data_IF_615172524953
#
_entry.id   IF_615172524953
#
_cell.length_a   1.000
_cell.length_b   1.000
_cell.length_c   1.000
_cell.angle_alpha   90.00
_cell.angle_beta   90.00
_cell.angle_gamma   90.00
#
_symmetry.space_group_name_H-M   'P 1'
#
loop_
_entity.id
_entity.type
_entity.pdbx_description
1 polymer ?
#
# COMPACT_ATOMS: atom_id res chain seq x y z
N UNK A 1 1.96 21.49 35.44
CA UNK A 1 1.46 21.06 34.34
C UNK A 1 2.06 21.08 33.47
N UNK A 2 2.66 19.98 32.62
CA UNK A 2 3.73 20.02 31.73
C UNK A 2 2.42 19.57 30.15
N UNK A 3 2.54 20.65 29.16
CA UNK A 3 1.73 20.66 28.36
C UNK A 3 2.55 19.68 27.55
N UNK A 4 1.99 18.38 27.24
CA UNK A 4 2.26 17.35 26.17
C UNK A 4 2.18 18.47 25.11
N UNK A 5 3.39 18.73 24.28
CA UNK A 5 3.36 18.90 22.55
C UNK A 5 2.88 17.93 21.90
N UNK A 6 1.92 18.40 21.64
CA UNK A 6 0.98 17.32 20.28
C UNK A 6 2.41 17.40 19.61
N UNK A 7 3.14 16.03 19.31
CA UNK A 7 3.98 16.04 17.82
C UNK A 7 3.41 16.09 17.36
N UNK A 8 4.25 16.68 16.46
CA UNK A 8 3.67 17.13 15.03
C UNK A 8 3.26 15.49 14.23
N UNK A 9 2.43 15.30 13.16
CA UNK A 9 2.66 13.72 13.00
C UNK A 9 2.62 14.09 11.09
N UNK A 10 4.27 14.78 10.64
CA UNK A 10 4.29 14.45 9.21
C UNK A 10 3.02 14.04 8.17
N UNK A 11 3.16 13.21 8.72
CA UNK A 11 1.86 12.03 8.27
C UNK A 11 0.63 12.15 7.78
N UNK A 12 0.01 12.38 9.02
CA UNK A 12 -1.45 13.18 9.07
C UNK A 12 -1.21 14.68 8.29
N UNK A 13 -0.10 15.52 8.50
CA UNK A 13 -0.05 16.58 8.14
C UNK A 13 -0.34 16.73 6.27
N UNK A 14 0.30 15.56 5.86
CA UNK A 14 0.56 15.38 4.60
C UNK A 14 -1.10 14.59 3.81
N UNK A 15 -1.40 13.82 4.49
CA UNK A 15 -2.87 13.50 3.81
C UNK A 15 -3.53 14.65 4.38
N UNK A 16 -3.81 15.36 5.36
CA UNK A 16 -4.66 16.50 5.38
C UNK A 16 -4.38 17.77 3.99
N UNK A 17 -3.23 17.51 3.23
CA UNK A 17 -2.66 18.73 2.36
C UNK A 17 -2.72 17.82 1.33
N UNK A 18 -3.11 16.74 0.79
CA UNK A 18 -3.47 15.85 -0.24
C UNK A 18 -4.85 14.97 -0.14
N UNK A 19 -5.77 15.65 0.19
CA UNK A 19 -6.98 15.13 0.87
C UNK A 19 -7.59 14.63 0.14
N UNK A 20 -7.52 15.42 -1.44
CA UNK A 20 -8.35 15.14 -2.76
C UNK A 20 -8.11 14.01 -2.99
N UNK A 21 -6.61 13.85 -3.36
CA UNK A 21 -5.65 12.68 -4.59
C UNK A 21 -5.74 12.00 -3.46
N UNK A 22 -5.79 12.06 -2.28
CA UNK A 22 -5.74 10.55 -0.92
C UNK A 22 -7.45 9.86 -0.94
N UNK A 23 -9.00 10.98 -1.40
CA UNK A 23 -9.65 10.12 -1.44
C UNK A 23 -9.55 9.41 -2.50
N UNK A 24 -8.85 10.09 -3.89
CA UNK A 24 -9.39 9.70 -5.05
C UNK A 24 -8.32 7.98 -5.33
N UNK A 25 -7.25 7.67 -4.20
CA UNK A 25 -6.52 6.80 -4.07
C UNK A 25 -7.64 5.75 -3.54
N UNK A 26 -8.14 6.12 -1.94
CA UNK A 26 -8.72 4.97 -1.31
C UNK A 26 -10.06 4.80 -2.05
N UNK A 27 -10.75 5.71 -2.16
CA UNK A 27 -12.69 5.40 -2.51
C UNK A 27 -12.37 5.28 -3.91
N UNK A 28 -11.64 4.13 -4.94
CA UNK A 28 -11.78 4.83 -6.18
C UNK A 28 -13.14 3.45 -6.75
N UNK A 29 -13.59 4.12 -7.68
CA UNK A 29 -14.51 3.02 -8.38
C UNK A 29 -14.46 2.10 -8.44
N UNK A 30 -13.54 1.29 -8.50
CA UNK A 30 -13.33 0.24 -8.13
C UNK A 30 -13.47 -0.31 -6.95
N UNK A 31 -12.83 -0.08 -5.79
CA UNK A 31 -13.04 -0.30 -4.45
C UNK A 31 -14.76 -0.02 -4.01
N UNK A 32 -15.21 0.98 -4.61
CA UNK A 32 -16.76 1.39 -4.30
C UNK A 32 -17.56 -0.04 -4.83
N UNK A 33 -16.67 -0.23 -6.20
CA UNK A 33 -18.10 -1.27 -6.79
C UNK A 33 -17.98 -2.91 -5.87
N UNK A 34 -16.52 -2.80 -4.97
CA UNK A 34 -16.31 -4.14 -4.69
C UNK A 34 -17.83 -4.26 -3.11
N UNK A 35 -17.06 -2.74 -2.41
CA UNK A 35 -18.03 -2.33 -1.29
C UNK A 35 -19.89 -2.53 -1.60
N UNK A 36 -20.22 -1.80 -3.09
CA UNK A 36 -21.46 -1.96 -3.52
C UNK A 36 -21.86 -3.59 -3.57
N UNK A 37 -21.51 -4.44 -3.43
CA UNK A 37 -21.37 -5.69 -4.28
C UNK A 37 -22.05 -5.51 -6.26
N UNK A 38 -21.29 -4.78 -6.58
CA UNK A 38 -21.41 -4.23 -7.94
C UNK A 38 -20.33 -4.58 -8.96
N UNK A 39 -19.50 -5.13 -8.25
CA UNK A 39 -18.19 -5.74 -8.57
C UNK A 39 -18.32 -6.46 -10.11
N UNK A 40 -17.47 -5.95 -11.37
CA UNK A 40 -17.84 -7.40 -12.12
C UNK A 40 -16.55 -8.34 -11.44
N UNK A 41 -16.50 -9.49 -12.01
CA UNK A 41 -15.68 -10.92 -11.84
C UNK A 41 -14.62 -11.20 -12.40
N UNK A 42 -14.48 -10.43 -13.71
CA UNK A 42 -14.05 -10.07 -14.75
C UNK A 42 -12.85 -8.67 -14.07
N UNK A 43 -13.48 -7.90 -13.67
CA UNK A 43 -12.53 -6.71 -13.59
C UNK A 43 -11.99 -6.95 -11.82
N UNK A 44 -12.69 -7.82 -11.19
CA UNK A 44 -11.97 -8.37 -9.93
C UNK A 44 -10.55 -9.24 -10.12
N UNK A 45 -10.95 -10.09 -11.51
CA UNK A 45 -9.45 -11.18 -11.83
C UNK A 45 -8.38 -10.35 -12.11
N UNK A 46 -8.74 -9.50 -12.77
CA UNK A 46 -7.98 -8.75 -13.92
C UNK A 46 -7.01 -8.11 -12.87
N UNK A 47 -7.86 -7.41 -11.51
CA UNK A 47 -7.12 -6.48 -10.51
C UNK A 47 -5.97 -7.31 -10.09
N UNK A 48 -6.61 -8.78 -9.52
CA UNK A 48 -5.58 -9.99 -8.94
C UNK A 48 -4.98 -10.31 -10.07
N UNK A 49 -4.59 -10.65 -10.78
CA UNK A 49 -3.52 -10.58 -12.10
C UNK A 49 -2.62 -9.94 -11.89
N UNK A 50 -2.80 -8.69 -11.91
CA UNK A 50 -1.75 -7.28 -11.62
C UNK A 50 -1.09 -7.25 -10.35
N UNK A 51 -2.00 -7.43 -9.12
CA UNK A 51 -1.69 -6.96 -7.61
C UNK A 51 -0.58 -8.12 -7.55
N UNK A 52 -0.48 -9.47 -8.31
CA UNK A 52 -0.05 -10.80 -7.96
C UNK A 52 1.47 -10.25 -8.48
N UNK A 53 1.68 -9.69 -9.66
CA UNK A 53 2.89 -9.16 -9.93
C UNK A 53 3.81 -7.70 -9.42
N UNK A 54 2.51 -6.78 -9.11
CA UNK A 54 2.81 -6.08 -7.70
C UNK A 54 3.79 -6.36 -6.81
N UNK A 55 2.94 -7.05 -6.10
CA UNK A 55 2.68 -7.98 -4.69
C UNK A 55 4.65 -8.57 -4.50
N UNK A 56 5.14 -9.05 -6.13
CA UNK A 56 6.63 -9.66 -5.70
C UNK A 56 7.80 -8.81 -6.40
N UNK A 57 6.94 -7.42 -6.81
CA UNK A 57 8.33 -6.42 -6.75
C UNK A 57 8.39 -5.53 -4.96
N UNK A 58 7.17 -5.70 -4.52
CA UNK A 58 6.94 -5.42 -4.08
C UNK A 58 7.79 -5.74 -2.68
N UNK A 59 7.84 -7.11 -3.07
CA UNK A 59 9.01 -7.58 -1.47
C UNK A 59 10.40 -6.83 -1.89
N UNK A 60 10.72 -7.17 -2.75
CA UNK A 60 12.27 -6.55 -2.96
C UNK A 60 12.40 -5.33 -2.90
N UNK A 61 11.49 -4.04 -2.77
CA UNK A 61 11.42 -3.12 -2.26
C UNK A 61 11.27 -3.05 -1.00
N UNK A 62 10.53 -3.69 -0.05
CA UNK A 62 10.56 -3.85 1.10
C UNK A 62 11.94 -4.21 2.14
N UNK A 63 11.89 -5.27 1.37
CA UNK A 63 13.33 -5.93 1.62
C UNK A 63 14.66 -4.79 1.48
N UNK A 64 14.88 -3.67 0.45
CA UNK A 64 15.33 -2.83 0.25
C UNK A 64 15.02 -1.95 2.25
N UNK A 65 14.20 -1.43 2.02
CA UNK A 65 13.41 -0.51 3.11
C UNK A 65 14.54 -1.41 4.44
N UNK A 66 14.19 -2.42 4.72
CA UNK A 66 14.93 -3.47 6.10
C UNK A 66 16.46 -2.82 6.02
N UNK A 67 16.89 -3.27 4.97
CA UNK A 67 18.88 -2.58 4.69
C UNK A 67 18.82 -0.90 4.82
N UNK A 68 17.90 -0.12 4.84
CA UNK A 68 17.97 1.06 5.06
C UNK A 68 17.37 1.61 6.64
N UNK A 69 17.48 0.81 7.39
CA UNK A 69 17.15 1.03 8.72
C UNK A 69 18.27 1.53 9.41
N UNK A 70 18.69 2.55 10.09
CA UNK A 70 20.39 2.62 10.91
C UNK A 70 20.26 1.97 11.56
N UNK A 71 21.70 1.59 11.93
CA UNK A 71 22.17 0.70 12.47
C UNK A 71 22.11 0.70 14.18
N UNK A 72 21.94 2.19 14.61
CA UNK A 72 21.90 2.89 16.06
C UNK A 72 20.00 2.87 15.87
N UNK A 73 19.49 2.31 14.83
CA UNK A 73 17.71 2.21 15.37
C UNK A 73 17.33 1.33 16.49
N UNK A 74 16.66 1.36 17.52
CA UNK A 74 15.79 0.29 18.11
C UNK A 74 15.86 -0.82 17.44
N UNK A 75 15.63 -2.04 17.84
CA UNK A 75 15.68 -3.61 17.06
C UNK A 75 13.98 -3.40 16.92
N UNK A 76 12.98 -2.78 17.65
CA UNK A 76 11.87 -2.40 17.51
C UNK A 76 11.27 -1.79 15.92
N UNK A 77 12.29 -1.23 15.67
CA UNK A 77 12.37 -0.46 14.16
C UNK A 77 12.51 -1.41 13.32
N UNK A 78 13.51 -2.35 12.95
CA UNK A 78 13.63 -3.45 12.43
C UNK A 78 12.86 -4.47 12.13
N UNK A 79 11.99 -5.15 13.39
CA UNK A 79 11.08 -5.33 13.51
C UNK A 79 9.31 -5.45 12.89
N UNK A 80 9.33 -4.19 12.86
CA UNK A 80 8.42 -3.44 12.28
C UNK A 80 8.27 -3.77 10.66
N UNK A 81 9.38 -3.37 10.36
CA UNK A 81 9.86 -3.63 8.54
C UNK A 81 9.81 -5.07 8.73
N UNK A 82 10.63 -6.24 9.03
CA UNK A 82 10.77 -7.48 9.31
C UNK A 82 9.14 -8.03 9.23
N UNK A 83 8.25 -7.68 9.87
CA UNK A 83 7.15 -7.95 10.20
C UNK A 83 6.27 -8.00 8.95
N UNK A 84 6.03 -6.74 8.23
CA UNK A 84 5.49 -6.70 6.71
C UNK A 84 6.47 -7.76 6.06
N UNK A 85 7.43 -8.23 5.83
CA UNK A 85 8.35 -8.62 5.00
C UNK A 85 8.14 -10.14 4.76
N UNK A 86 7.26 -10.45 6.29
CA UNK A 86 7.09 -11.83 6.56
C UNK A 86 5.86 -12.20 6.15
N UNK A 87 4.97 -10.88 6.13
CA UNK A 87 3.23 -11.10 6.11
C UNK A 87 3.14 -11.26 4.40
N UNK A 88 4.30 -10.77 3.58
CA UNK A 88 4.18 -10.87 2.40
C UNK A 88 4.27 -12.23 1.97
N UNK A 89 5.17 -12.77 2.48
CA UNK A 89 4.93 -14.48 2.19
C UNK A 89 3.63 -15.21 2.12
N UNK A 90 3.38 -15.07 2.96
CA UNK A 90 1.63 -15.41 3.28
C UNK A 90 0.41 -14.83 2.12
N UNK A 91 1.30 -13.68 1.84
CA UNK A 91 0.80 -12.70 0.57
C UNK A 91 0.23 -13.41 -0.28
N UNK A 92 2.16 -14.01 -0.80
CA UNK A 92 2.10 -14.88 -2.06
C UNK A 92 1.37 -15.90 -2.67
N UNK A 93 1.68 -16.73 -1.30
CA UNK A 93 0.73 -17.64 -0.72
C UNK A 93 -0.47 -17.99 -1.34
N UNK A 94 -1.13 -16.61 -0.53
CA UNK A 94 -2.91 -16.58 -0.39
C UNK A 94 -3.12 -15.90 -2.10
N UNK A 95 -2.10 -15.47 -2.53
CA UNK A 95 -2.28 -15.05 -3.79
C UNK A 95 -2.50 -16.21 -5.25
N UNK A 96 -1.26 -17.65 -4.92
CA UNK A 96 -1.32 -18.59 -5.29
C UNK A 96 -2.68 -19.45 -5.32
N UNK A 97 -2.96 -19.26 -3.59
CA UNK A 97 -4.81 -20.23 -3.48
C UNK A 97 -5.90 -19.40 -4.32
N UNK A 98 -5.82 -18.33 -4.17
CA UNK A 98 -7.07 -17.14 -4.76
C UNK A 98 -6.87 -17.61 -6.25
N UNK A 99 -5.87 -17.27 -7.29
CA UNK A 99 -5.87 -17.80 -8.54
C UNK A 99 -6.06 -18.87 -8.78
N UNK A 100 -5.89 -20.24 -7.72
CA UNK A 100 -6.47 -21.48 -8.12
C UNK A 100 -8.13 -21.19 -8.23
N UNK A 101 -8.61 -20.78 -6.94
CA UNK A 101 -9.80 -20.43 -7.20
C UNK A 101 -10.97 -19.90 -7.99
N UNK A 102 -10.54 -19.01 -8.57
CA UNK A 102 -10.66 -17.90 -9.55
C UNK A 102 -10.23 -18.98 -11.15
N UNK A 103 -9.47 -19.58 -11.16
CA UNK A 103 -8.64 -19.88 -12.62
C UNK A 103 -8.05 -19.02 -13.41
N UNK A 104 -7.47 -18.14 -12.62
CA UNK A 104 -6.11 -17.31 -12.96
C UNK A 104 -4.87 -18.76 -13.18
N UNK A 105 -3.95 -17.73 -14.26
CA UNK A 105 -3.19 -18.58 -14.63
C UNK A 105 -1.94 -17.20 -14.58
N UNK A 106 -1.64 -17.54 -13.37
CA UNK A 106 -0.53 -16.24 -13.08
C UNK A 106 0.57 -16.39 -13.84
N UNK A 107 1.15 -17.24 -14.62
CA UNK A 107 2.33 -17.31 -15.30
C UNK A 107 2.49 -16.51 -16.62
N UNK A 108 0.94 -16.39 -17.30
CA UNK A 108 0.31 -16.29 -18.59
C UNK A 108 -0.20 -14.40 -18.41
N UNK A 109 -0.21 -14.33 -17.28
CA UNK A 109 -0.65 -11.98 -16.97
C UNK A 109 0.74 -11.82 -17.49
N UNK A 110 0.72 -10.57 -18.15
CA UNK A 110 1.69 -9.64 -18.80
C UNK A 110 1.12 -8.32 -18.02
N UNK A 111 2.52 -7.76 -17.48
CA UNK A 111 2.04 -6.52 -16.66
C UNK A 111 1.89 -5.70 -17.39
N UNK A 112 0.79 -4.58 -16.91
CA UNK A 112 -0.01 -3.92 -17.97
C UNK A 112 1.26 -2.41 -17.66
N UNK A 113 0.81 -1.65 -18.41
CA UNK A 113 1.55 0.09 -18.22
C UNK A 113 1.54 0.52 -17.20
N UNK A 114 0.37 0.87 -16.23
CA UNK A 114 0.48 1.17 -15.28
C UNK A 114 0.98 0.42 -13.78
N UNK A 115 0.84 -0.77 -14.30
CA UNK A 115 1.66 -1.76 -13.29
C UNK A 115 3.43 -1.96 -13.10
N UNK A 116 3.78 -1.63 -14.75
CA UNK A 116 5.15 -1.35 -14.84
C UNK A 116 6.04 -0.19 -14.63
N UNK A 117 4.91 0.81 -14.63
CA UNK A 117 4.99 2.49 -13.99
C UNK A 117 5.25 2.04 -12.70
N UNK A 118 4.49 1.23 -11.97
CA UNK A 118 4.17 1.35 -10.55
C UNK A 118 6.04 0.71 -10.19
N UNK A 119 6.10 -0.41 -10.75
CA UNK A 119 7.20 -1.31 -10.44
C UNK A 119 8.43 -0.47 -10.57
N UNK A 120 8.32 0.09 -11.78
CA UNK A 120 9.56 0.93 -12.35
C UNK A 120 9.91 2.03 -11.00
N UNK A 121 8.88 2.40 -10.85
CA UNK A 121 9.14 3.75 -9.22
C UNK A 121 9.17 3.41 -8.02
N UNK A 122 9.04 1.57 -7.86
CA UNK A 122 9.51 1.21 -6.54
C UNK A 122 11.12 0.86 -6.73
N UNK A 123 11.76 -0.23 -8.08
CA UNK A 123 13.04 0.00 -8.23
C UNK A 123 13.75 1.47 -7.95
N UNK A 124 13.60 2.39 -8.23
CA UNK A 124 13.85 3.64 -8.05
C UNK A 124 14.17 3.56 -6.83
N UNK A 125 13.33 4.00 -6.06
CA UNK A 125 13.12 3.94 -4.50
C UNK A 125 14.01 2.52 -3.77
N UNK A 126 14.42 1.11 -4.22
CA UNK A 126 15.20 0.46 -3.92
C UNK A 126 16.64 1.01 -3.75
N UNK A 127 17.06 1.73 -4.51
CA UNK A 127 18.43 2.54 -4.88
C UNK A 127 19.33 3.03 -3.40
N UNK A 128 20.57 3.12 -3.61
CA UNK A 128 21.01 2.95 -2.40
C UNK A 128 21.41 4.64 -2.27
N UNK A 129 20.65 5.66 -3.16
CA UNK A 129 20.48 6.96 -3.19
C UNK A 129 19.33 7.58 -2.46
N UNK A 130 18.12 6.36 -2.38
CA UNK A 130 17.18 6.45 -1.52
C UNK A 130 16.89 6.76 -0.25
N UNK A 131 17.50 7.90 0.24
CA UNK A 131 17.06 7.98 2.06
C UNK A 131 16.29 6.85 3.10
N UNK A 132 16.43 6.36 3.80
CA UNK A 132 15.64 5.82 4.73
C UNK A 132 13.98 6.71 5.31
N UNK A 133 14.45 7.80 5.60
CA UNK A 133 13.02 8.22 5.79
C UNK A 133 12.20 8.17 4.35
N UNK A 134 12.95 8.12 3.20
CA UNK A 134 11.46 8.05 2.18
C UNK A 134 11.51 7.18 1.71
N UNK A 135 12.34 6.17 2.04
CA UNK A 135 11.84 4.71 2.06
C UNK A 135 10.79 4.10 2.63
N UNK A 136 11.00 4.60 3.71
CA UNK A 136 9.95 4.05 4.83
C UNK A 136 8.43 4.80 4.73
N UNK A 137 8.71 6.45 4.38
CA UNK A 137 7.28 6.44 4.07
C UNK A 137 6.71 6.00 3.02
N UNK A 138 7.34 5.51 2.14
CA UNK A 138 6.87 5.11 0.47
C UNK A 138 6.06 3.44 1.28
N UNK A 139 6.96 3.33 1.89
CA UNK A 139 6.26 1.59 2.37
C UNK A 139 5.20 1.70 3.52
N UNK A 140 4.62 2.98 3.80
CA UNK A 140 3.70 3.09 4.67
C UNK A 140 2.85 3.69 3.97
N UNK A 141 2.91 4.80 2.94
CA UNK A 141 1.79 5.10 2.54
C UNK A 141 1.33 4.06 1.22
N UNK A 142 2.20 3.21 1.15
CA UNK A 142 1.14 2.01 -0.29
C UNK A 142 0.47 1.13 0.41
N UNK A 143 0.45 0.70 2.22
CA UNK A 143 0.26 -0.14 2.81
C UNK A 143 -1.07 0.44 3.42
N UNK A 144 -0.45 1.65 3.81
CA UNK A 144 -1.96 2.81 3.84
C UNK A 144 -3.34 2.86 3.16
N UNK A 145 -2.99 3.14 1.57
CA UNK A 145 -4.19 2.83 0.63
C UNK A 145 -4.45 1.67 0.85
N UNK A 146 -4.02 0.39 0.70
CA UNK A 146 -5.01 -0.65 0.60
C UNK A 146 -5.27 -0.68 1.90
N UNK A 147 -5.00 -0.66 3.16
CA UNK A 147 -5.53 -0.52 4.81
C UNK A 147 -7.21 0.27 4.02
N UNK A 148 -6.76 2.00 4.02
CA UNK A 148 -7.84 2.66 4.03
C UNK A 148 -9.29 2.06 2.90
N UNK A 149 -8.66 1.68 1.66
CA UNK A 149 -9.61 0.95 0.61
C UNK A 149 -10.14 -0.06 0.97
N UNK A 150 -9.72 -1.06 1.75
CA UNK A 150 -10.36 -2.62 2.02
C UNK A 150 -11.01 -2.35 3.56
N UNK A 151 -10.60 -1.98 4.17
CA UNK A 151 -11.38 -1.65 5.44
C UNK A 151 -12.87 -0.77 5.14
N UNK A 152 -12.95 0.06 3.94
CA UNK A 152 -14.10 0.74 3.50
C UNK A 152 -15.61 -0.66 3.22
N UNK A 153 -15.00 -1.61 2.81
CA UNK A 153 -15.34 -2.76 2.32
C UNK A 153 -15.99 -3.77 3.57
N UNK A 154 -15.74 -3.55 4.77
CA UNK A 154 -15.78 -4.20 6.15
C UNK A 154 -16.94 -3.75 6.38
N UNK A 155 -17.01 -2.04 6.49
CA UNK A 155 -17.82 -1.47 7.32
C UNK A 155 -19.42 -1.70 7.20
N UNK A 156 -20.40 -1.12 8.43
CA UNK A 156 -21.62 -1.37 8.22
C UNK A 156 -22.04 -0.96 7.13
N UNK A 157 -23.18 -1.65 6.61
CA UNK A 157 -23.58 -1.21 5.22
C UNK A 157 -22.70 -1.67 3.93
N UNK A 158 -22.21 -2.15 4.01
CA UNK A 158 -21.43 -2.76 3.00
C UNK A 158 -22.32 -4.17 2.24
N UNK A 159 -21.48 -4.54 1.35
CA UNK A 159 -22.36 -5.55 0.12
C UNK A 159 -21.52 -5.97 -0.59
N UNK A 160 -20.51 -6.28 0.42
CA UNK A 160 -18.92 -6.90 -0.09
C UNK A 160 -19.72 -8.34 -0.89
N UNK A 161 -19.49 -8.65 -1.87
CA UNK A 161 -19.86 -10.29 -2.04
C UNK A 161 -18.78 -10.88 -0.90
N UNK A 162 -19.77 -12.39 -0.58
CA UNK A 162 -19.12 -13.64 -0.11
C UNK A 162 -18.01 -14.02 -0.40
N UNK A 163 -17.53 -14.32 -1.60
CA UNK A 163 -16.13 -15.02 -2.28
C UNK A 163 -15.57 -13.90 -2.46
N UNK A 164 -15.63 -12.58 -2.06
CA UNK A 164 -14.28 -11.38 -1.80
C UNK A 164 -14.16 -11.21 -0.74
N UNK A 165 -15.11 -12.02 0.81
CA UNK A 165 -14.38 -11.39 1.89
C UNK A 165 -12.92 -11.91 2.06
N UNK A 166 -12.37 -12.91 1.65
CA UNK A 166 -11.16 -13.48 1.84
C UNK A 166 -10.20 -12.40 1.46
N UNK A 167 -10.35 -11.84 0.60
CA UNK A 167 -9.77 -10.89 0.07
C UNK A 167 -9.76 -9.33 0.59
N UNK A 168 -11.29 -9.09 1.06
CA UNK A 168 -11.16 -7.81 2.04
C UNK A 168 -10.92 -7.85 3.01
N UNK A 169 -10.88 -9.00 3.85
CA UNK A 169 -10.25 -9.26 5.26
C UNK A 169 -8.87 -9.11 5.44
N UNK A 170 -8.17 -9.34 4.14
CA UNK A 170 -6.51 -9.22 4.30
C UNK A 170 -5.99 -7.93 4.72
N UNK A 171 -6.35 -6.99 3.90
CA UNK A 171 -5.85 -5.57 3.93
C UNK A 171 -6.79 -4.90 5.14
N UNK A 172 -8.51 -5.07 4.90
CA UNK A 172 -9.23 -4.48 5.75
C UNK A 172 -8.90 -4.75 7.26
N UNK A 173 -8.55 -5.77 7.69
CA UNK A 173 -8.49 -6.18 9.35
C UNK A 173 -8.00 -5.28 10.49
N UNK A 174 -8.85 -5.20 11.12
CA UNK A 174 -7.73 -4.92 12.44
C UNK A 174 -6.58 -5.01 12.58
N UNK A 175 -6.12 -6.10 12.49
CA UNK A 175 -4.56 -6.49 12.56
C UNK A 175 -4.13 -5.80 11.48
N UNK A 176 -4.00 -5.15 10.17
CA UNK A 176 -3.75 -4.86 9.34
C UNK A 176 -3.38 -3.47 9.54
N UNK A 177 -4.64 -3.23 9.96
CA UNK A 177 -4.72 -1.57 10.51
C UNK A 177 -3.81 -0.96 11.31
N UNK A 178 -3.78 -2.17 12.70
CA UNK A 178 -3.02 -2.13 13.51
C UNK A 178 -1.45 -2.07 13.27
N UNK A 179 -0.73 -2.91 12.62
CA UNK A 179 0.50 -2.77 11.39
C UNK A 179 0.61 -1.64 10.50
N UNK A 180 -0.16 -0.87 10.03
CA UNK A 180 0.52 0.05 9.11
C UNK A 180 0.00 1.38 10.11
N UNK A 181 -0.79 1.25 11.43
CA UNK A 181 -0.46 2.65 12.15
C UNK A 181 1.21 2.37 12.93
N UNK A 182 1.46 1.33 13.28
CA UNK A 182 3.07 0.99 13.54
C UNK A 182 4.15 1.87 12.56
N UNK A 183 3.53 1.32 11.24
CA UNK A 183 4.47 1.79 10.10
C UNK A 183 4.53 3.22 10.05
N UNK A 184 2.80 3.94 10.28
CA UNK A 184 2.90 5.17 10.53
C UNK A 184 3.23 5.84 11.28
N UNK A 185 4.13 5.72 12.34
CA UNK A 185 4.88 5.86 13.43
C UNK A 185 6.15 6.11 13.35
N UNK A 186 6.49 4.95 12.79
CA UNK A 186 7.88 4.91 12.33
C UNK A 186 8.01 5.62 11.14
N UNK A 187 7.55 6.07 10.41
CA UNK A 187 7.63 7.45 9.50
C UNK A 187 7.59 8.46 9.43
N UNK A 188 6.54 8.84 10.97
CA UNK A 188 6.84 9.92 11.43
C UNK A 188 7.87 10.15 12.61
N UNK A 189 8.26 9.08 12.97
CA UNK A 189 9.89 9.50 13.96
C UNK A 189 10.97 9.12 12.79
N UNK A 190 10.85 8.86 11.62
CA UNK A 190 12.23 8.97 10.42
C UNK A 190 11.72 10.12 10.03
N UNK A 191 11.00 11.13 10.58
CA UNK A 191 11.24 12.33 9.54
C UNK A 191 11.29 13.79 11.07
N UNK A 192 12.01 13.30 11.56
CA UNK A 192 11.50 14.61 12.97
C UNK A 192 13.19 14.90 12.68
N UNK A 193 14.32 14.47 12.14
CA UNK A 193 15.28 15.38 11.74
C UNK A 193 16.16 15.01 10.47
N UNK A 194 15.84 15.41 9.16
CA UNK A 194 15.66 14.99 8.22
C UNK A 194 15.96 16.92 8.03
N UNK A 195 16.82 16.69 6.46
CA UNK A 195 16.52 17.79 5.82
C UNK A 195 15.75 18.28 5.46
N UNK A 196 15.23 19.90 5.32
CA UNK A 196 14.11 20.11 4.47
C UNK A 196 14.02 19.08 3.03
N UNK A 197 15.33 18.83 1.71
CA UNK A 197 15.57 18.64 0.93
C UNK A 197 14.86 17.12 1.11
N UNK A 198 14.90 16.24 2.25
CA UNK A 198 14.47 15.17 2.26
C UNK A 198 13.16 14.90 2.57
N UNK A 199 12.88 15.90 3.54
CA UNK A 199 11.33 15.88 3.98
C UNK A 199 10.27 16.28 2.52
N UNK A 200 10.75 17.19 1.73
CA UNK A 200 10.40 17.25 0.42
C UNK A 200 10.45 16.45 -0.69
N UNK A 201 11.37 15.50 -0.78
CA UNK A 201 11.33 14.44 -1.19
C UNK A 201 10.50 13.07 -1.13
N UNK A 202 10.50 13.05 0.58
CA UNK A 202 9.01 11.88 0.88
C UNK A 202 7.99 12.57 0.74
N UNK A 203 7.54 13.33 0.79
CA UNK A 203 6.11 14.06 0.46
C UNK A 203 5.90 13.91 -1.14
N UNK A 204 6.67 14.41 -2.03
CA UNK A 204 6.54 14.28 -3.23
C UNK A 204 5.89 12.91 -3.61
N UNK A 205 6.85 11.98 -2.72
CA UNK A 205 6.81 10.27 -2.90
C UNK A 205 5.82 9.44 -2.45
N UNK A 206 5.17 10.81 -1.73
CA UNK A 206 3.95 10.39 -1.05
C UNK A 206 2.56 10.54 -1.68
N UNK A 207 3.17 12.20 -2.88
CA UNK A 207 1.91 12.57 -3.59
C UNK A 207 2.00 11.22 -5.27
N UNK A 208 2.97 11.18 -5.50
CA UNK A 208 3.39 10.01 -6.57
C UNK A 208 2.63 8.55 -6.39
N UNK A 209 2.55 8.16 -4.98
CA UNK A 209 2.23 6.75 -5.20
C UNK A 209 0.47 7.09 -5.08
N UNK A 210 0.16 8.12 -4.55
CA UNK A 210 -1.10 8.48 -4.43
C UNK A 210 -1.84 8.10 -5.98
N UNK A 211 -1.02 8.68 -6.82
CA UNK A 211 -1.10 8.67 -8.10
C UNK A 211 -1.44 7.29 -8.75
N UNK A 212 -0.13 6.32 -8.71
CA UNK A 212 0.25 5.40 -8.92
C UNK A 212 -1.11 4.42 -8.41
N UNK A 213 -1.86 4.44 -7.39
CA UNK A 213 -2.52 3.95 -6.73
C UNK A 213 -3.96 4.43 -7.42
N UNK A 214 -4.41 5.48 -8.14
CA UNK A 214 -5.05 5.95 -9.00
C UNK A 214 -4.80 4.95 -10.51
N UNK A 215 -4.25 5.10 -11.05
CA UNK A 215 -3.36 4.18 -11.91
C UNK A 215 -3.90 2.82 -11.84
N UNK A 216 -3.35 2.38 -11.59
CA UNK A 216 -3.32 0.61 -10.56
C UNK A 216 -4.80 0.55 -10.64
N UNK A 217 -5.57 1.20 -9.69
CA UNK A 217 -7.17 0.99 -9.79
C UNK A 217 -7.98 1.26 -10.98
N UNK A 218 -7.49 2.08 -11.86
CA UNK A 218 -8.33 2.65 -13.22
C UNK A 218 -7.85 1.42 -14.20
N UNK A 219 -6.73 0.50 -14.17
CA UNK A 219 -6.42 -0.15 -15.25
C UNK A 219 -7.13 -1.74 -14.48
N UNK A 220 -7.67 -2.04 -13.55
CA UNK A 220 -8.03 -2.89 -13.09
C UNK A 220 -9.79 -2.85 -13.62
N UNK A 221 -10.70 -2.03 -13.81
CA UNK A 221 -11.33 -2.28 -14.78
C UNK A 221 -11.63 -2.32 -16.25
N UNK A 222 -11.68 -3.23 -17.15
CA UNK A 222 -12.05 -2.87 -18.46
C UNK A 222 -12.90 -2.52 -18.84
N UNK A 223 -12.30 -1.26 -19.41
CA UNK A 223 -13.17 -0.25 -20.43
C UNK A 223 -14.15 -1.27 -21.68
N UNK A 224 -15.56 -1.77 -21.21
CA UNK A 224 -15.95 -1.87 -22.53
C UNK A 224 -16.06 -0.74 -23.42
N UNK A 225 -15.49 -0.52 -24.54
CA UNK A 225 -16.12 0.53 -25.70
C UNK A 225 -16.93 -0.25 -26.20
#
# INVERSE_FOLDING_TARGET
>A
MSTISESRSFTTDWLHQNHELYTAATNHTFIASIRDGTIDVINFKHWMEQDYHFVREFVRFVASVLLKVPRDSPEQDADVILGGLTALESEISWFRKEANFWQIFLEKVTPLESNKEYCEFLKELEGTETPYPVAVVAFWMIELVYNASFMSCLEEGSKTPFELLSTVKRWGSLEFHQYVHSLQQLADKALENVSEAELKKAHEVCVRILELEIKFWDMATIQTG
#
